data_IF_876649530229
#
_entry.id   IF_876649530229
#
_cell.length_a   1.000
_cell.length_b   1.000
_cell.length_c   1.000
_cell.angle_alpha   90.00
_cell.angle_beta   90.00
_cell.angle_gamma   90.00
#
_symmetry.space_group_name_H-M   'P 1'
#
loop_
_entity.id
_entity.type
_entity.pdbx_description
1 polymer ?
#
# COMPACT_ATOMS: atom_id res chain seq x y z
N UNK A 1 9.95 -17.89 38.16
CA UNK A 1 8.26 -18.42 37.20
C UNK A 1 8.36 -16.73 36.91
N UNK A 2 7.67 -16.60 35.44
CA UNK A 2 8.13 -14.66 35.27
C UNK A 2 6.88 -14.19 35.95
N UNK A 3 7.57 -13.47 36.52
CA UNK A 3 5.83 -12.01 36.78
C UNK A 3 5.65 -11.32 35.52
N UNK A 4 4.25 -11.98 35.65
CA UNK A 4 3.51 -10.83 34.24
C UNK A 4 3.65 -9.60 34.36
N UNK A 5 3.51 -8.69 33.57
CA UNK A 5 3.07 -7.40 33.60
C UNK A 5 1.90 -6.88 33.88
N UNK A 6 2.19 -5.93 34.54
CA UNK A 6 0.87 -5.37 35.77
C UNK A 6 0.23 -4.76 34.21
N UNK A 7 0.64 -4.32 33.49
CA UNK A 7 -0.10 -3.29 32.46
C UNK A 7 0.04 -4.14 31.19
N UNK A 8 -1.32 -4.51 30.43
CA UNK A 8 -1.36 -4.83 28.70
C UNK A 8 -1.89 -3.46 28.21
N UNK A 9 -0.71 -3.97 27.00
CA UNK A 9 -1.39 -3.12 25.67
C UNK A 9 -3.01 -3.06 25.29
N UNK A 10 -3.44 -2.53 25.30
CA UNK A 10 -5.28 -2.30 24.96
C UNK A 10 -5.33 -3.36 23.30
N UNK A 11 -4.06 -3.57 22.65
CA UNK A 11 -3.96 -4.10 21.38
C UNK A 11 -3.01 -5.13 21.13
N UNK A 12 -3.04 -6.44 21.48
CA UNK A 12 -2.02 -6.91 21.68
C UNK A 12 -1.95 -7.90 19.71
N UNK A 13 -1.91 -7.37 19.22
CA UNK A 13 -1.73 -7.53 17.33
C UNK A 13 -0.69 -6.93 17.23
N UNK A 14 0.81 -7.60 17.16
CA UNK A 14 2.13 -7.08 16.91
C UNK A 14 2.51 -7.29 15.67
N UNK A 15 1.37 -7.54 14.60
CA UNK A 15 1.89 -8.01 13.12
C UNK A 15 2.95 -6.97 12.35
N UNK A 16 3.83 -6.86 12.00
CA UNK A 16 4.57 -5.84 11.23
C UNK A 16 3.59 -5.77 9.44
N UNK A 17 3.14 -6.84 9.41
CA UNK A 17 2.25 -6.74 7.45
C UNK A 17 1.74 -8.16 7.61
N UNK A 18 -0.15 -8.03 7.25
CA UNK A 18 -0.96 -7.00 7.89
C UNK A 18 -0.40 -6.85 9.45
N UNK A 19 -0.92 -5.37 9.35
CA UNK A 19 -1.22 -4.77 10.74
C UNK A 19 -2.18 -3.77 11.36
N UNK A 20 -2.63 -4.18 12.26
CA UNK A 20 -3.82 -3.50 13.30
C UNK A 20 -4.67 -2.09 13.34
N UNK A 21 -5.38 -2.06 11.87
CA UNK A 21 -6.22 -1.00 11.48
C UNK A 21 -6.27 -0.06 12.99
N UNK A 22 -6.66 1.25 12.63
CA UNK A 22 -6.55 2.33 14.18
C UNK A 22 -7.49 2.32 14.77
N UNK A 23 -8.05 2.54 15.95
CA UNK A 23 -8.89 1.85 16.99
C UNK A 23 -9.83 2.88 16.52
N UNK A 24 -11.26 2.21 16.49
CA UNK A 24 -12.57 2.30 15.69
C UNK A 24 -12.76 2.47 14.42
N UNK A 25 -11.81 1.69 13.60
CA UNK A 25 -11.67 1.43 12.61
C UNK A 25 -13.32 0.58 12.25
N UNK A 26 -13.77 0.39 11.32
CA UNK A 26 -15.38 -0.65 11.03
C UNK A 26 -15.51 -0.88 9.54
N UNK A 27 -15.75 -1.93 9.33
CA UNK A 27 -15.79 -2.03 7.58
C UNK A 27 -16.77 -1.15 7.05
N UNK A 28 -18.11 -0.97 7.50
CA UNK A 28 -18.87 -0.06 7.08
C UNK A 28 -18.47 1.14 7.09
N UNK A 29 -17.48 1.78 6.60
CA UNK A 29 -16.69 2.80 6.36
C UNK A 29 -16.55 2.49 5.07
N UNK A 30 -15.83 1.38 4.48
CA UNK A 30 -15.57 1.13 3.29
C UNK A 30 -16.91 0.75 2.33
N UNK A 31 -17.02 1.80 1.29
CA UNK A 31 -18.31 1.81 0.26
C UNK A 31 -17.84 0.87 -0.98
N UNK A 32 -18.77 -0.10 -1.04
CA UNK A 32 -18.47 -1.29 -2.32
C UNK A 32 -19.34 -1.20 -3.21
N UNK A 33 -19.79 0.26 -2.94
CA UNK A 33 -20.93 0.45 -4.73
C UNK A 33 -19.82 0.49 -5.67
N UNK A 34 -18.38 0.42 -5.85
CA UNK A 34 -17.41 0.28 -6.97
C UNK A 34 -17.71 -1.00 -7.14
N UNK A 35 -17.92 -2.40 -6.35
CA UNK A 35 -17.48 -3.64 -6.41
C UNK A 35 -18.22 -4.21 -7.99
N UNK A 36 -17.82 -5.14 -8.77
CA UNK A 36 -17.90 -5.47 -9.78
C UNK A 36 -18.15 -4.41 -11.01
N UNK A 37 -18.03 -3.37 -10.56
CA UNK A 37 -18.32 -1.97 -11.51
C UNK A 37 -16.83 -1.85 -12.65
N UNK A 38 -17.21 -1.63 -13.59
CA UNK A 38 -15.69 -1.40 -14.37
C UNK A 38 -15.19 -0.10 -14.06
N UNK A 39 -13.77 -0.30 -13.75
CA UNK A 39 -13.04 0.84 -13.51
C UNK A 39 -12.67 1.69 -13.96
N UNK A 40 -13.28 1.66 -15.28
CA UNK A 40 -13.26 3.10 -16.08
C UNK A 40 -14.60 3.62 -15.49
N UNK A 41 -15.82 3.37 -14.95
CA UNK A 41 -16.92 4.17 -15.11
C UNK A 41 -16.62 4.87 -14.25
N UNK A 42 -17.24 5.90 -14.02
CA UNK A 42 -17.41 7.45 -13.04
C UNK A 42 -17.07 7.37 -11.85
N UNK A 43 -18.28 6.63 -10.83
CA UNK A 43 -17.89 6.30 -9.89
C UNK A 43 -16.37 6.02 -8.99
N UNK A 44 -16.40 4.29 -10.05
CA UNK A 44 -14.85 4.15 -9.13
C UNK A 44 -13.65 4.74 -9.49
N UNK A 45 -13.55 4.98 -10.97
CA UNK A 45 -12.64 6.32 -11.29
C UNK A 45 -12.12 7.27 -10.32
N UNK A 46 -13.38 7.97 -10.07
CA UNK A 46 -13.45 9.12 -8.88
C UNK A 46 -12.95 8.90 -7.74
N UNK A 47 -12.83 7.36 -7.23
CA UNK A 47 -12.37 6.91 -6.18
C UNK A 47 -10.88 6.96 -6.11
N UNK A 48 -10.19 6.40 -7.69
CA UNK A 48 -8.89 6.15 -7.49
C UNK A 48 -8.06 7.68 -7.71
N UNK A 49 -8.70 8.59 -8.69
CA UNK A 49 -8.46 10.31 -8.22
C UNK A 49 -8.68 10.73 -7.05
N UNK A 50 -9.44 10.08 -6.38
CA UNK A 50 -9.19 11.23 -4.93
C UNK A 50 -8.33 10.53 -4.17
N UNK A 51 -7.88 9.12 -4.17
CA UNK A 51 -6.67 8.58 -3.51
C UNK A 51 -5.33 9.33 -4.20
N UNK A 52 -5.38 9.66 -5.41
CA UNK A 52 -3.94 10.32 -5.90
C UNK A 52 -4.21 11.77 -5.69
N UNK A 53 -4.97 12.35 -4.95
CA UNK A 53 -4.81 13.73 -5.19
C UNK A 53 -4.84 14.07 -3.48
N UNK A 54 -5.37 13.14 -2.35
CA UNK A 54 -5.64 12.89 -1.23
C UNK A 54 -3.81 12.95 -0.59
N UNK A 55 -3.18 11.61 -1.27
CA UNK A 55 -2.10 11.32 -0.75
C UNK A 55 -1.19 12.23 -1.36
N UNK A 56 -1.43 12.98 -2.63
CA UNK A 56 -0.58 14.45 -3.07
C UNK A 56 -0.36 15.47 -2.09
N UNK A 57 -1.49 15.67 -1.56
CA UNK A 57 -1.37 16.72 -0.46
C UNK A 57 -0.76 16.25 1.00
N UNK A 58 -0.97 15.21 1.37
CA UNK A 58 -0.48 14.58 2.72
C UNK A 58 0.60 14.66 2.78
N UNK A 59 1.83 13.92 1.37
CA UNK A 59 2.78 13.95 1.76
C UNK A 59 3.27 15.05 0.57
N UNK A 60 2.73 16.20 0.62
CA UNK A 60 3.89 17.20 0.00
C UNK A 60 4.45 16.89 -1.44
N UNK A 61 3.56 16.02 -2.03
CA UNK A 61 4.64 15.58 -3.21
C UNK A 61 4.35 16.96 -4.44
N UNK A 62 5.60 17.40 -5.36
CA UNK A 62 6.13 18.11 -6.04
C UNK A 62 5.23 18.43 -7.49
N UNK A 63 4.92 19.46 -7.87
CA UNK A 63 3.55 19.72 -8.82
C UNK A 63 4.33 18.46 -9.97
N UNK A 64 5.71 18.61 -10.63
CA UNK A 64 5.94 18.02 -11.30
C UNK A 64 5.82 16.49 -11.41
N UNK A 65 5.90 15.86 -10.43
CA UNK A 65 5.98 14.60 -10.25
C UNK A 65 4.00 13.60 -10.60
N UNK A 66 4.35 13.13 -11.18
CA UNK A 66 3.01 11.97 -10.99
C UNK A 66 3.21 10.67 -10.29
N UNK A 67 2.15 10.90 -9.66
CA UNK A 67 1.80 9.42 -8.91
C UNK A 67 0.76 8.28 -9.41
N UNK A 68 1.16 7.33 -9.67
CA UNK A 68 0.82 5.55 -10.12
C UNK A 68 0.20 5.11 -8.81
N UNK A 69 -0.94 4.47 -9.79
CA UNK A 69 -1.33 3.15 -8.36
C UNK A 69 -1.06 2.17 -9.15
N UNK A 70 -0.31 0.82 -8.91
CA UNK A 70 0.15 -0.16 -9.02
C UNK A 70 -0.56 -1.33 -8.26
N UNK A 71 -0.66 -2.60 -9.00
CA UNK A 71 -0.92 -3.70 -8.03
C UNK A 71 0.23 -4.42 -7.74
N UNK A 72 0.61 -5.20 -6.74
CA UNK A 72 1.65 -5.94 -6.55
C UNK A 72 2.22 -5.48 -5.32
N UNK A 73 1.99 -4.39 -4.87
CA UNK A 73 2.31 -3.19 -3.53
C UNK A 73 3.95 -3.01 -3.56
N UNK A 74 4.83 -2.87 -2.74
CA UNK A 74 6.48 -2.44 -2.73
C UNK A 74 6.96 -3.45 -3.86
N UNK A 75 6.85 -4.93 -4.24
CA UNK A 75 7.25 -5.74 -4.41
C UNK A 75 7.17 -5.43 -6.17
N UNK A 76 5.56 -5.29 -6.83
CA UNK A 76 5.00 -4.88 -7.92
C UNK A 76 5.33 -3.29 -8.23
N UNK A 77 5.93 -2.31 -7.46
CA UNK A 77 6.51 -1.21 -8.14
C UNK A 77 7.82 -0.89 -7.98
N UNK A 78 8.86 -2.02 -6.85
CA UNK A 78 10.09 -1.95 -7.77
C UNK A 78 10.41 -2.85 -8.68
N UNK A 79 9.62 -4.18 -9.21
CA UNK A 79 9.53 -4.48 -10.50
C UNK A 79 9.37 -3.54 -11.65
N UNK A 80 8.30 -2.57 -11.82
CA UNK A 80 8.13 -1.97 -12.35
C UNK A 80 8.91 -0.61 -12.91
N UNK A 81 9.98 0.14 -11.95
CA UNK A 81 10.76 0.63 -11.53
C UNK A 81 12.09 -0.08 -12.29
N UNK A 82 12.17 -1.57 -11.94
CA UNK A 82 13.45 -1.89 -12.45
C UNK A 82 13.28 -2.23 -14.26
N UNK A 83 12.06 -2.49 -14.70
CA UNK A 83 11.37 -2.55 -16.10
C UNK A 83 12.00 -1.47 -16.52
N UNK A 84 11.37 -0.30 -16.66
CA UNK A 84 11.38 1.16 -16.88
C UNK A 84 12.76 1.94 -16.74
N UNK A 85 13.80 1.67 -15.50
CA UNK A 85 15.00 2.37 -15.16
C UNK A 85 16.18 1.55 -15.76
N UNK A 86 16.17 0.35 -15.78
CA UNK A 86 17.29 -0.55 -15.88
C UNK A 86 17.16 0.25 -17.65
N UNK A 87 18.38 0.40 -18.47
CA UNK A 87 18.80 0.52 -19.43
C UNK A 87 19.13 -0.47 -20.37
N UNK A 88 20.07 -0.49 -21.48
CA UNK A 88 20.62 -1.12 -22.12
C UNK A 88 21.88 -2.29 -21.23
N UNK A 89 22.54 -1.23 -20.30
CA UNK A 89 23.52 -2.02 -19.42
C UNK A 89 23.16 -3.10 -18.87
N UNK A 90 23.99 -4.32 -19.02
CA UNK A 90 23.82 -5.70 -18.19
C UNK A 90 23.82 -5.52 -16.30
N UNK A 91 23.34 -6.08 -15.79
CA UNK A 91 23.07 -5.79 -14.88
C UNK A 91 23.57 -7.01 -13.80
N UNK A 92 23.85 -6.85 -12.67
CA UNK A 92 24.32 -8.35 -11.96
C UNK A 92 23.24 -8.28 -10.75
N UNK A 93 22.52 -9.08 -10.95
CA UNK A 93 21.04 -9.64 -10.29
C UNK A 93 21.70 -10.69 -9.15
N UNK A 94 21.51 -10.43 -8.24
CA UNK A 94 22.01 -10.93 -6.54
C UNK A 94 20.37 -11.40 -6.15
N UNK A 95 19.72 -12.79 -6.06
CA UNK A 95 18.55 -13.09 -5.23
C UNK A 95 19.15 -13.93 -4.20
N UNK A 96 18.02 -13.38 -3.15
CA UNK A 96 18.80 -14.58 -2.02
C UNK A 96 16.87 -14.21 -1.50
N UNK A 97 16.71 -15.52 -0.99
CA UNK A 97 15.03 -15.51 -0.88
C UNK A 97 15.06 -16.20 0.57
N UNK A 98 13.73 -15.98 1.53
CA UNK A 98 13.82 -16.83 2.24
C UNK A 98 12.71 -17.43 2.50
N UNK A 99 11.65 -17.70 1.65
CA UNK A 99 10.05 -17.79 1.34
C UNK A 99 10.53 -19.17 0.29
N UNK A 100 11.18 -20.21 -0.02
CA UNK A 100 11.16 -20.52 -1.54
C UNK A 100 9.92 -21.06 -2.45
#
# INVERSE_FOLDING_TARGET
>A
MQTPPESRPANPKFSSGPTAKRPGWSIANLDTASLGRSHRANYPKSRLQKVISDSRQILDIPEEYLLGIVPASDTGAFELALWTMLGERGVDILSWESFG
#
